data_IF_199637187577
#
_entry.id   IF_199637187577
#
_cell.length_a   1.000
_cell.length_b   1.000
_cell.length_c   1.000
_cell.angle_alpha   90.00
_cell.angle_beta   90.00
_cell.angle_gamma   90.00
#
_symmetry.space_group_name_H-M   'P 1'
#
loop_
_entity.id
_entity.type
_entity.pdbx_description
1 polymer ?
#
# COMPACT_ATOMS: atom_id res chain seq x y z
N UNK A 1 -2.46 3.54 4.30
CA UNK A 1 -3.40 4.33 3.98
C UNK A 1 -2.85 4.79 2.45
N UNK A 2 -3.66 4.23 1.07
CA UNK A 2 -3.19 4.98 -0.34
C UNK A 2 -4.12 5.47 -0.96
N UNK A 3 -4.91 6.43 -0.17
CA UNK A 3 -6.77 6.60 -0.60
C UNK A 3 -7.04 5.13 -1.79
N UNK A 4 -6.91 4.40 -1.37
CA UNK A 4 -7.34 3.03 -2.06
C UNK A 4 -8.70 2.97 -2.19
N UNK A 5 -9.63 2.66 -2.96
CA UNK A 5 -11.00 2.41 -3.09
C UNK A 5 -11.07 0.19 -2.92
N UNK A 6 -12.52 0.10 -2.48
CA UNK A 6 -12.98 -1.18 -2.67
C UNK A 6 -12.75 -1.81 -3.80
N UNK A 7 -12.72 -0.88 -5.38
CA UNK A 7 -12.16 -1.85 -6.71
C UNK A 7 -10.58 -2.27 -6.24
N UNK A 8 -9.35 -1.69 -5.59
CA UNK A 8 -8.12 -2.06 -5.64
C UNK A 8 -8.03 -4.01 -5.41
N UNK A 9 -7.58 -4.64 -6.72
CA UNK A 9 -7.34 -5.94 -6.45
C UNK A 9 -8.14 -6.42 -7.33
N UNK A 10 -9.61 -5.80 -7.13
CA UNK A 10 -10.96 -6.40 -8.40
C UNK A 10 -10.16 -6.12 -9.86
N UNK A 11 -11.01 -7.00 -10.59
CA UNK A 11 -11.11 -6.59 -12.08
C UNK A 11 -11.53 -4.97 -12.50
N UNK A 12 -11.34 -4.58 -13.72
CA UNK A 12 -12.03 -3.10 -14.14
C UNK A 12 -13.35 -3.16 -14.20
N UNK A 13 -14.15 -2.21 -14.42
CA UNK A 13 -15.67 -2.43 -14.06
C UNK A 13 -16.38 -1.01 -13.72
N UNK A 14 -17.50 -1.52 -13.06
CA UNK A 14 -18.39 -0.25 -11.98
C UNK A 14 -18.63 -0.75 -10.77
N UNK A 15 -18.16 0.05 -10.08
CA UNK A 15 -18.13 -0.18 -8.08
C UNK A 15 -18.98 0.91 -7.53
N UNK A 16 -19.33 0.76 -6.84
CA UNK A 16 -19.87 2.01 -5.33
C UNK A 16 -18.89 2.25 -4.92
N UNK A 17 -18.29 3.71 -4.42
CA UNK A 17 -17.72 4.70 -3.85
C UNK A 17 -18.77 4.88 -2.77
N UNK A 18 -19.28 4.72 -1.49
CA UNK A 18 -20.15 5.08 -0.76
C UNK A 18 -20.98 4.68 -1.61
N UNK A 19 -21.92 6.06 -1.44
CA UNK A 19 -22.92 6.32 -2.56
C UNK A 19 -22.91 6.78 -4.05
N UNK A 20 -21.81 7.09 -4.29
CA UNK A 20 -21.44 7.40 -5.85
C UNK A 20 -21.00 6.12 -6.34
N UNK A 21 -22.12 5.83 -7.31
CA UNK A 21 -20.88 5.07 -8.81
C UNK A 21 -19.89 5.73 -9.40
N UNK A 22 -18.35 4.58 -9.71
CA UNK A 22 -17.45 4.98 -10.05
C UNK A 22 -17.17 4.23 -10.66
N UNK A 23 -16.20 4.07 -11.69
CA UNK A 23 -15.52 2.94 -12.98
C UNK A 23 -14.47 3.09 -12.96
N UNK A 24 -13.89 1.63 -12.67
CA UNK A 24 -12.34 1.67 -12.20
C UNK A 24 -11.67 1.31 -13.82
N UNK A 25 -10.89 2.43 -14.17
CA UNK A 25 -9.72 1.28 -15.43
C UNK A 25 -8.68 2.10 -15.79
N UNK A 26 -7.72 1.69 -16.21
CA UNK A 26 -6.51 2.00 -16.67
C UNK A 26 -5.74 2.26 -15.52
N UNK A 27 -6.19 1.66 -14.20
CA UNK A 27 -5.22 0.96 -12.71
C UNK A 27 -5.73 2.40 -11.77
N UNK A 28 -6.92 3.08 -11.97
CA UNK A 28 -7.59 4.00 -11.31
C UNK A 28 -8.85 4.00 -11.47
N UNK A 29 -9.57 4.91 -10.01
CA UNK A 29 -10.81 4.73 -10.28
C UNK A 29 -11.80 6.36 -10.38
N UNK A 30 -12.65 6.27 -11.28
CA UNK A 30 -13.58 7.70 -11.89
C UNK A 30 -14.64 8.08 -12.07
N UNK A 31 -15.21 9.05 -11.52
CA UNK A 31 -16.68 9.45 -11.88
C UNK A 31 -17.03 9.24 -13.27
N UNK A 32 -18.34 9.46 -13.61
CA UNK A 32 -18.82 9.27 -14.82
C UNK A 32 -18.75 10.82 -15.50
N UNK A 33 -17.69 11.85 -14.99
CA UNK A 33 -18.26 12.96 -15.66
C UNK A 33 -16.05 12.76 -15.76
N UNK A 34 -15.51 11.53 -15.20
CA UNK A 34 -13.58 11.07 -15.78
C UNK A 34 -13.35 11.67 -14.80
N UNK A 35 -13.98 12.64 -13.74
CA UNK A 35 -12.63 12.93 -12.21
C UNK A 35 -12.49 11.59 -11.69
N UNK A 36 -11.40 11.64 -11.30
CA UNK A 36 -10.29 10.92 -9.95
C UNK A 36 -11.02 10.45 -8.99
N UNK A 37 -11.75 9.16 -8.56
CA UNK A 37 -12.40 8.96 -7.26
C UNK A 37 -11.40 8.33 -6.18
N UNK A 38 -10.21 8.76 -5.72
CA UNK A 38 -9.60 7.58 -5.22
C UNK A 38 -8.76 6.71 -6.21
N UNK A 39 -7.90 6.07 -5.20
CA UNK A 39 -6.69 4.97 -6.26
C UNK A 39 -6.94 3.38 -5.92
N UNK A 40 -6.08 2.54 -7.01
CA UNK A 40 -6.31 1.42 -7.13
C UNK A 40 -4.95 1.03 -6.38
N UNK A 41 -4.55 1.86 -5.86
CA UNK A 41 -2.63 1.67 -5.57
C UNK A 41 -2.53 0.79 -4.24
N UNK A 42 -1.56 0.03 -4.07
CA UNK A 42 -1.34 -0.97 -2.58
C UNK A 42 0.12 -0.19 -2.77
N UNK A 43 0.57 -0.57 -1.30
CA UNK A 43 1.60 -0.17 -0.76
C UNK A 43 3.16 -0.63 -1.00
N UNK A 44 3.09 -2.23 -1.96
CA UNK A 44 3.97 -2.44 -2.02
C UNK A 44 4.30 -1.65 -4.11
N UNK A 45 3.10 -1.06 -4.31
CA UNK A 45 3.16 -0.81 -5.62
C UNK A 45 3.87 0.46 -5.56
N UNK A 46 3.17 1.46 -4.54
CA UNK A 46 3.84 2.44 -4.21
C UNK A 46 5.08 2.51 -3.77
N UNK A 47 6.02 1.90 -2.99
CA UNK A 47 7.28 1.42 -2.84
C UNK A 47 7.74 1.18 -4.41
N UNK A 48 7.68 0.15 -5.44
CA UNK A 48 8.39 -0.39 -6.42
C UNK A 48 8.28 1.28 -6.94
N UNK A 49 7.02 2.25 -7.41
CA UNK A 49 7.33 3.63 -7.97
C UNK A 49 7.94 4.43 -7.52
N UNK A 50 8.05 4.66 -5.90
CA UNK A 50 9.62 5.16 -5.35
C UNK A 50 10.59 5.12 -6.03
N UNK A 51 10.76 3.63 -6.18
CA UNK A 51 12.35 3.58 -6.51
C UNK A 51 12.65 3.51 -7.96
N UNK A 52 11.49 3.45 -8.56
CA UNK A 52 11.42 3.38 -10.06
C UNK A 52 11.54 5.16 -10.31
N UNK A 53 11.10 6.06 -9.45
CA UNK A 53 11.52 7.55 -9.83
C UNK A 53 12.75 8.14 -9.43
N UNK A 54 14.09 6.88 -8.68
CA UNK A 54 14.90 7.20 -8.57
C UNK A 54 15.31 7.10 -6.87
N UNK A 55 14.54 7.17 -5.89
CA UNK A 55 14.68 7.24 -4.69
C UNK A 55 15.34 5.78 -4.39
N UNK A 56 16.15 5.99 -3.41
CA UNK A 56 16.82 4.64 -2.67
C UNK A 56 15.71 4.25 -2.29
N UNK A 57 16.03 2.54 -2.06
CA UNK A 57 14.98 1.76 -1.11
C UNK A 57 15.33 2.23 0.47
N UNK A 58 15.92 2.93 1.04
CA UNK A 58 15.95 3.18 2.43
C UNK A 58 15.05 4.42 2.08
N UNK A 59 15.30 5.43 1.75
CA UNK A 59 14.16 6.64 1.72
C UNK A 59 12.71 6.20 1.25
N UNK A 60 12.47 5.57 0.00
CA UNK A 60 11.56 4.87 -0.24
C UNK A 60 10.57 3.81 0.90
N UNK A 61 11.52 2.89 1.76
CA UNK A 61 10.79 2.15 2.89
C UNK A 61 10.21 3.23 3.89
N UNK A 62 11.04 4.27 4.19
CA UNK A 62 10.83 5.36 5.27
C UNK A 62 9.58 6.01 4.93
N UNK A 63 9.10 6.69 3.60
CA UNK A 63 8.00 7.27 2.93
C UNK A 63 7.18 6.27 3.61
N UNK A 64 7.06 4.75 2.78
CA UNK A 64 5.77 3.86 3.18
C UNK A 64 5.65 3.30 4.32
N UNK A 65 6.81 3.74 5.40
CA UNK A 65 6.50 3.35 7.24
C UNK A 65 6.89 4.60 8.05
N UNK A 66 8.12 4.70 8.19
CA UNK A 66 8.85 5.78 9.36
C UNK A 66 8.00 6.61 9.59
N UNK A 67 7.94 7.36 8.09
CA UNK A 67 6.82 8.54 8.22
C UNK A 67 5.57 9.02 8.63
N UNK A 68 5.18 7.92 8.51
CA UNK A 68 3.81 7.59 8.40
C UNK A 68 3.37 7.43 10.23
N UNK A 69 4.12 6.47 10.86
CA UNK A 69 4.02 6.45 11.82
C UNK A 69 4.55 7.43 13.05
N UNK A 70 5.73 7.95 12.26
CA UNK A 70 5.90 9.00 13.08
C UNK A 70 4.68 10.20 13.33
N UNK A 71 4.76 10.66 12.34
CA UNK A 71 3.11 11.54 12.05
C UNK A 71 2.01 11.08 12.85
N UNK A 72 2.00 9.65 13.15
CA UNK A 72 1.14 9.30 14.23
C UNK A 72 1.34 9.00 15.64
N UNK A 73 2.49 9.01 15.87
CA UNK A 73 3.01 9.24 16.96
C UNK A 73 3.21 7.82 17.95
N UNK A 74 3.41 6.89 16.68
CA UNK A 74 3.24 6.10 16.75
C UNK A 74 5.18 5.31 16.86
N UNK A 75 5.58 5.70 17.93
CA UNK A 75 7.28 5.27 17.75
C UNK A 75 7.38 3.55 18.08
N UNK A 76 6.80 2.99 18.07
CA UNK A 76 7.20 1.49 18.40
C UNK A 76 6.70 0.45 17.19
N UNK A 77 6.53 1.53 15.70
CA UNK A 77 6.12 0.92 14.31
C UNK A 77 7.00 1.70 13.37
N UNK A 78 6.64 1.38 12.37
CA UNK A 78 7.60 1.72 10.88
C UNK A 78 9.21 1.76 11.13
N UNK A 79 9.67 0.90 12.10
CA UNK A 79 10.78 0.43 11.99
C UNK A 79 11.39 -0.70 12.68
N UNK A 80 12.61 -1.23 11.89
CA UNK A 80 12.79 -2.24 12.56
C UNK A 80 14.02 -2.10 13.75
N UNK A 81 13.66 -1.82 15.03
CA UNK A 81 14.16 -1.93 16.57
C UNK A 81 13.94 -2.80 17.63
N UNK A 82 14.50 -2.92 18.17
CA UNK A 82 14.44 -3.92 19.44
C UNK A 82 13.34 -2.91 20.05
N UNK A 83 12.38 -3.59 20.33
CA UNK A 83 11.20 -3.04 21.31
C UNK A 83 10.12 -2.25 20.55
N UNK A 84 10.34 -3.06 19.26
CA UNK A 84 9.47 -2.33 18.20
C UNK A 84 8.68 -3.48 17.88
N UNK A 85 7.67 -3.11 17.46
CA UNK A 85 6.63 -4.54 17.22
C UNK A 85 7.23 -5.17 15.56
N UNK A 86 7.26 -6.39 15.63
CA UNK A 86 7.72 -7.10 14.66
C UNK A 86 6.19 -7.05 13.36
N UNK A 87 6.07 -6.01 13.13
CA UNK A 87 5.34 -5.64 11.83
C UNK A 87 6.30 -5.59 10.34
N UNK A 88 6.42 -6.25 9.82
CA UNK A 88 7.63 -6.40 8.36
C UNK A 88 7.09 -7.28 7.35
N UNK A 89 7.20 -6.53 5.99
CA UNK A 89 7.39 -7.24 5.30
C UNK A 89 8.20 -7.54 4.29
N UNK A 90 8.61 -9.18 3.77
CA UNK A 90 10.15 -9.32 3.13
C UNK A 90 8.89 -9.11 1.53
N UNK A 91 10.43 -9.12 1.22
CA UNK A 91 10.29 -8.61 -0.63
C UNK A 91 11.39 -9.38 -1.38
N UNK A 92 11.32 -9.64 -2.48
CA UNK A 92 12.33 -10.66 -2.82
C UNK A 92 13.30 -9.26 -4.05
N UNK A 93 14.18 -9.54 -4.95
CA UNK A 93 15.17 -8.27 -4.85
C UNK A 93 14.35 -7.89 -6.50
N UNK A 94 13.17 -7.82 -6.61
CA UNK A 94 12.76 -7.32 -7.98
C UNK A 94 11.34 -6.35 -7.43
N UNK A 95 11.76 -6.36 -6.01
CA UNK A 95 10.87 -6.03 -4.81
C UNK A 95 9.51 -6.25 -5.00
N UNK A 96 8.79 -8.02 -5.36
CA UNK A 96 7.27 -8.25 -5.01
C UNK A 96 7.49 -8.99 -3.23
N UNK A 97 6.38 -9.10 -2.99
CA UNK A 97 5.72 -9.57 -1.84
C UNK A 97 6.26 -11.14 -1.56
N UNK A 98 6.89 -11.45 -0.55
CA UNK A 98 6.93 -12.90 -0.49
C UNK A 98 6.71 -13.23 0.78
N UNK A 99 6.71 -12.55 1.76
CA UNK A 99 6.06 -12.96 2.85
C UNK A 99 6.03 -11.63 4.05
N UNK A 100 4.80 -11.59 5.03
CA UNK A 100 4.29 -10.60 5.88
C UNK A 100 4.17 -10.69 7.37
N UNK A 101 4.36 -10.17 8.31
CA UNK A 101 4.29 -10.47 9.36
C UNK A 101 3.25 -9.49 10.36
N UNK A 102 2.87 -10.01 11.26
CA UNK A 102 2.18 -8.78 12.03
C UNK A 102 2.31 -9.01 13.39
N UNK A 103 2.60 -8.35 14.16
CA UNK A 103 3.31 -8.47 15.46
C UNK A 103 4.55 -9.91 15.91
N UNK A 104 4.83 -10.09 15.04
CA UNK A 104 5.82 -11.54 14.99
C UNK A 104 4.60 -12.59 14.00
N UNK A 105 3.71 -12.54 13.91
CA UNK A 105 2.96 -13.80 13.25
C UNK A 105 2.68 -13.24 11.99
N UNK A 106 3.64 -14.17 11.24
CA UNK A 106 3.44 -14.94 9.82
C UNK A 106 1.88 -15.14 8.87
N UNK A 107 1.43 -13.76 8.26
CA UNK A 107 0.50 -13.97 7.39
C UNK A 107 0.31 -14.66 6.55
N UNK A 108 -0.61 -15.65 5.82
CA UNK A 108 -0.57 -16.22 4.79
C UNK A 108 -1.51 -15.78 3.73
N UNK A 109 -0.37 -15.84 2.76
CA UNK A 109 -0.79 -15.01 1.32
C UNK A 109 -1.59 -15.40 0.41
N UNK A 110 -2.02 -16.83 0.77
CA UNK A 110 -3.06 -17.33 -0.39
C UNK A 110 -4.13 -17.21 -0.40
N UNK A 111 -4.42 -16.44 0.67
CA UNK A 111 -5.99 -15.42 0.57
C UNK A 111 -5.84 -14.29 -0.01
N UNK A 112 -5.06 -13.68 -0.53
CA UNK A 112 -5.27 -12.23 -0.91
C UNK A 112 -5.00 -11.87 -2.43
#
# INVERSE_FOLDING_TARGET
MTDSTAATGMPDGDYMLGRQQVHKCMGGVRLADGTLAGSTLTMDQALRNLVGLGLSLDDASHRVSTYAADHLGLTQRGRLASGCHADLVVLDRQLNLTAVYVEGESIDLTEV
#
